data_IF_464644120633
#
_entry.id   IF_464644120633
#
_cell.length_a   1.000
_cell.length_b   1.000
_cell.length_c   1.000
_cell.angle_alpha   90.00
_cell.angle_beta   90.00
_cell.angle_gamma   90.00
#
_symmetry.space_group_name_H-M   'P 1'
#
loop_
_entity.id
_entity.type
_entity.pdbx_description
1 polymer ?
#
# COMPACT_ATOMS: atom_id res chain seq x y z
N UNK A 1 -4.23 -7.13 -62.05
CA UNK A 1 -5.10 -6.63 -60.51
C UNK A 1 -6.59 -6.56 -60.77
N UNK A 2 -7.26 -7.24 -60.38
CA UNK A 2 -8.73 -7.22 -60.67
C UNK A 2 -9.70 -5.87 -60.19
N UNK A 3 -10.77 -5.41 -60.46
CA UNK A 3 -11.20 -4.30 -60.50
C UNK A 3 -11.97 -4.13 -59.64
N UNK A 4 -12.95 -5.14 -58.86
CA UNK A 4 -13.40 -5.81 -57.82
C UNK A 4 -12.62 -5.63 -56.56
N UNK A 5 -11.41 -6.28 -56.50
CA UNK A 5 -10.23 -5.76 -55.36
C UNK A 5 -9.81 -4.73 -55.34
N UNK A 6 -9.51 -3.80 -56.47
CA UNK A 6 -9.19 -2.10 -56.08
C UNK A 6 -10.32 -1.58 -55.69
N UNK A 7 -11.59 -2.00 -56.09
CA UNK A 7 -12.94 -1.19 -55.33
C UNK A 7 -13.04 -1.42 -53.93
N UNK A 8 -12.72 -2.90 -53.47
CA UNK A 8 -12.37 -2.99 -52.08
C UNK A 8 -11.54 -2.62 -51.23
N UNK A 9 -10.00 -2.43 -52.21
CA UNK A 9 -9.08 -1.71 -51.47
C UNK A 9 -9.65 -0.32 -50.71
N UNK A 10 -9.88 0.35 -51.69
CA UNK A 10 -9.89 1.55 -51.95
C UNK A 10 -11.20 2.12 -50.71
N UNK A 11 -12.02 1.07 -50.60
CA UNK A 11 -13.12 1.51 -49.63
C UNK A 11 -12.57 0.75 -47.98
N UNK A 12 -11.71 -0.16 -48.44
CA UNK A 12 -11.39 -1.02 -46.42
C UNK A 12 -10.04 -0.29 -46.20
N UNK A 13 -9.38 0.71 -47.13
CA UNK A 13 -8.30 1.17 -46.64
C UNK A 13 -8.43 2.48 -45.26
N UNK A 14 -9.29 3.41 -45.63
CA UNK A 14 -9.27 4.72 -44.79
C UNK A 14 -10.16 3.92 -43.25
N UNK A 15 -10.66 2.51 -43.09
CA UNK A 15 -10.89 1.98 -41.90
C UNK A 15 -9.76 1.26 -41.19
N UNK A 16 -8.97 0.62 -42.18
CA UNK A 16 -8.01 -0.21 -41.86
C UNK A 16 -6.88 0.93 -41.18
N UNK A 17 -6.29 2.17 -41.58
CA UNK A 17 -5.58 2.84 -41.27
C UNK A 17 -5.98 3.80 -40.50
N UNK A 18 -7.43 4.28 -40.18
CA UNK A 18 -7.96 4.79 -39.23
C UNK A 18 -7.50 3.70 -37.67
N UNK A 19 -8.27 2.33 -37.90
CA UNK A 19 -7.75 1.73 -36.45
C UNK A 19 -6.77 1.43 -36.33
N UNK A 20 -5.60 1.43 -37.02
CA UNK A 20 -4.27 1.56 -36.66
C UNK A 20 -3.83 2.58 -36.10
N UNK A 21 -4.05 4.33 -36.72
CA UNK A 21 -4.08 5.47 -35.51
C UNK A 21 -4.74 5.24 -34.49
N UNK A 22 -5.94 4.78 -34.29
CA UNK A 22 -6.55 4.29 -32.42
C UNK A 22 -5.77 3.36 -32.09
N UNK A 23 -5.38 2.86 -32.91
CA UNK A 23 -4.25 1.77 -32.11
C UNK A 23 -3.06 2.21 -31.50
N UNK A 24 -2.73 3.04 -32.16
CA UNK A 24 -0.95 3.63 -32.11
C UNK A 24 -1.49 4.95 -30.71
N UNK A 25 -2.41 5.00 -30.88
CA UNK A 25 -2.61 6.43 -30.14
C UNK A 25 -3.03 5.72 -28.42
N UNK A 26 -4.22 4.57 -28.46
CA UNK A 26 -4.21 3.74 -27.21
C UNK A 26 -2.99 3.24 -26.40
N UNK A 27 -1.55 2.92 -27.39
CA UNK A 27 -0.88 2.15 -26.81
C UNK A 27 0.30 3.15 -26.56
N UNK A 28 -0.03 4.62 -26.99
CA UNK A 28 0.93 5.60 -26.80
C UNK A 28 0.99 6.33 -25.15
N UNK A 29 1.94 6.64 -24.56
CA UNK A 29 2.00 7.54 -23.53
C UNK A 29 0.96 8.39 -23.04
N UNK A 30 0.87 9.10 -24.38
CA UNK A 30 -0.69 10.12 -23.84
C UNK A 30 -1.78 9.81 -23.87
N UNK A 31 -1.70 8.35 -24.07
CA UNK A 31 -3.38 7.80 -23.96
C UNK A 31 -2.93 7.54 -22.43
N UNK A 32 -2.26 7.25 -21.78
CA UNK A 32 -1.53 6.86 -20.01
C UNK A 32 -1.82 8.05 -19.46
N UNK A 33 -1.09 9.05 -19.50
CA UNK A 33 -1.23 10.50 -19.35
C UNK A 33 -3.19 10.73 -19.28
N UNK A 34 -3.76 10.93 -20.13
CA UNK A 34 -5.24 11.59 -20.36
C UNK A 34 -6.15 10.11 -19.28
N UNK A 35 -5.98 9.09 -19.14
CA UNK A 35 -6.08 8.46 -18.08
C UNK A 35 -5.97 8.91 -16.71
N UNK A 36 -4.78 9.09 -16.61
CA UNK A 36 -4.35 9.20 -15.39
C UNK A 36 -4.88 10.26 -14.68
N UNK A 37 -4.94 11.69 -15.74
CA UNK A 37 -6.05 12.83 -15.62
C UNK A 37 -7.53 12.79 -15.07
N UNK A 38 -7.61 11.43 -16.18
CA UNK A 38 -9.47 11.20 -15.76
C UNK A 38 -9.59 10.48 -14.81
N UNK A 39 -8.85 9.94 -14.24
CA UNK A 39 -8.48 8.90 -13.07
C UNK A 39 -8.84 10.31 -11.67
N UNK A 40 -7.86 11.16 -11.95
CA UNK A 40 -7.78 12.35 -11.00
C UNK A 40 -8.94 13.00 -10.79
N UNK A 41 -9.25 13.30 -11.83
CA UNK A 41 -10.50 14.50 -11.79
C UNK A 41 -11.81 13.83 -11.22
N UNK A 42 -11.99 12.16 -11.90
CA UNK A 42 -12.97 11.42 -10.69
C UNK A 42 -12.90 11.02 -9.64
N UNK A 43 -11.96 11.26 -9.24
CA UNK A 43 -11.55 11.09 -7.97
C UNK A 43 -11.68 11.70 -6.73
N UNK A 44 -11.17 13.21 -7.54
CA UNK A 44 -11.18 14.15 -6.73
C UNK A 44 -12.75 15.08 -6.67
N UNK A 45 -13.46 14.55 -7.89
CA UNK A 45 -15.10 14.72 -7.53
C UNK A 45 -16.14 13.63 -6.30
N UNK A 46 -15.43 12.73 -5.97
CA UNK A 46 -16.16 11.48 -5.51
C UNK A 46 -15.47 12.03 -4.22
N UNK A 47 -14.73 12.20 -3.53
CA UNK A 47 -14.19 12.66 -2.57
C UNK A 47 -15.04 14.49 -1.61
N UNK A 48 -15.84 14.90 -2.49
CA UNK A 48 -16.21 15.94 -2.03
C UNK A 48 -17.83 15.36 -1.66
N UNK A 49 -18.08 14.23 -2.18
CA UNK A 49 -19.41 13.78 -1.97
C UNK A 49 -19.76 12.97 -0.66
N UNK A 50 -18.12 12.74 -0.11
CA UNK A 50 -17.85 11.18 1.10
C UNK A 50 -17.70 12.00 2.39
N UNK A 51 -17.35 13.01 2.03
CA UNK A 51 -17.22 13.94 3.73
C UNK A 51 -18.82 14.46 4.21
N UNK A 52 -19.96 14.11 3.62
CA UNK A 52 -21.32 14.13 4.60
C UNK A 52 -21.42 12.53 5.02
N UNK A 53 -20.74 11.33 5.32
CA UNK A 53 -21.41 10.23 5.60
C UNK A 53 -20.92 10.18 6.99
N UNK A 54 -21.66 9.70 8.21
CA UNK A 54 -21.40 9.02 8.86
C UNK A 54 -20.83 7.58 9.03
N UNK A 55 -19.82 7.79 8.80
CA UNK A 55 -18.72 6.62 8.78
C UNK A 55 -18.64 5.77 10.08
N UNK A 56 -19.03 4.68 10.57
CA UNK A 56 -19.00 4.20 12.13
C UNK A 56 -17.31 3.48 11.03
N UNK A 57 -16.53 3.98 11.04
CA UNK A 57 -15.10 3.62 10.60
C UNK A 57 -14.26 3.51 11.68
N UNK A 58 -13.24 3.23 11.61
CA UNK A 58 -11.95 2.66 12.47
C UNK A 58 -11.28 3.95 12.77
N UNK A 59 -11.37 4.73 14.13
CA UNK A 59 -10.46 5.39 14.62
C UNK A 59 -9.02 5.26 14.35
N UNK A 60 -8.42 6.06 13.30
CA UNK A 60 -6.74 5.92 13.13
C UNK A 60 -6.15 7.05 13.97
N UNK A 61 -5.10 6.97 14.72
CA UNK A 61 -4.07 7.90 15.29
C UNK A 61 -3.01 7.93 14.71
N UNK A 62 -2.46 8.68 14.40
CA UNK A 62 -0.80 8.77 13.80
C UNK A 62 -0.10 9.62 14.89
N UNK A 63 0.84 8.92 15.45
CA UNK A 63 1.81 9.09 16.56
C UNK A 63 3.33 9.40 15.46
N UNK A 64 3.20 10.54 15.14
CA UNK A 64 4.48 11.22 14.63
C UNK A 64 5.79 11.29 15.34
N UNK A 65 7.19 11.42 14.88
CA UNK A 65 8.43 11.79 15.00
C UNK A 65 8.33 12.62 14.41
N UNK A 66 8.77 13.78 15.11
CA UNK A 66 8.80 15.75 14.58
C UNK A 66 10.21 15.82 14.46
N UNK A 67 10.96 17.40 14.05
CA UNK A 67 12.34 17.41 14.48
C UNK A 67 12.70 18.03 15.59
N UNK A 68 11.23 18.41 16.29
CA UNK A 68 11.64 18.52 18.20
C UNK A 68 11.98 16.92 18.91
N UNK A 69 11.47 16.13 18.74
CA UNK A 69 11.62 14.96 19.17
C UNK A 69 13.07 14.57 18.53
N UNK A 70 13.26 14.74 17.25
CA UNK A 70 14.76 14.19 16.87
C UNK A 70 15.83 15.47 17.40
N UNK A 71 15.59 16.26 17.74
CA UNK A 71 16.49 17.06 18.58
C UNK A 71 16.98 16.73 19.81
N UNK A 72 15.66 16.73 20.83
CA UNK A 72 15.54 15.74 22.04
C UNK A 72 16.38 14.43 22.11
N UNK A 73 15.81 13.26 21.50
CA UNK A 73 15.95 12.12 21.66
C UNK A 73 17.42 11.33 20.63
N UNK A 74 17.83 12.41 19.40
CA UNK A 74 18.58 12.08 18.39
C UNK A 74 17.73 11.17 17.74
N UNK A 75 18.76 10.72 16.33
CA UNK A 75 18.03 9.87 15.21
C UNK A 75 19.41 9.13 14.86
N UNK A 76 18.81 7.91 14.64
CA UNK A 76 17.54 7.11 14.67
C UNK A 76 16.95 6.87 15.99
N UNK A 77 15.85 7.01 16.65
CA UNK A 77 15.38 6.68 17.72
C UNK A 77 15.51 5.84 18.57
N UNK A 78 16.11 5.99 19.61
CA UNK A 78 16.23 3.98 20.47
C UNK A 78 15.21 3.85 20.54
N UNK A 79 15.52 2.11 20.32
CA UNK A 79 14.47 0.74 20.63
C UNK A 79 13.71 1.42 22.48
N UNK A 80 14.75 1.84 23.40
CA UNK A 80 13.94 2.04 24.74
C UNK A 80 12.61 3.02 24.19
N UNK A 81 13.05 4.18 23.38
CA UNK A 81 11.70 5.30 23.01
C UNK A 81 11.00 4.84 22.54
N UNK A 82 10.82 3.82 21.93
CA UNK A 82 9.86 3.30 20.83
C UNK A 82 8.86 2.42 21.68
N UNK A 83 9.88 1.48 22.23
CA UNK A 83 9.11 0.66 23.22
C UNK A 83 8.06 1.00 24.61
N UNK A 84 8.35 2.00 25.22
CA UNK A 84 7.89 3.08 25.76
C UNK A 84 6.50 3.64 25.06
N UNK A 85 6.64 4.11 23.88
CA UNK A 85 6.08 4.66 23.39
C UNK A 85 4.69 3.70 22.83
N UNK A 86 4.87 2.21 22.84
CA UNK A 86 4.39 1.21 21.98
C UNK A 86 3.55 0.80 23.61
N UNK A 87 3.98 0.56 24.24
CA UNK A 87 3.24 0.36 26.28
C UNK A 87 2.64 1.09 26.13
N UNK A 88 2.81 2.30 26.32
CA UNK A 88 1.66 3.67 26.14
C UNK A 88 0.50 2.90 25.84
N UNK A 89 0.42 3.24 23.62
CA UNK A 89 -0.05 2.83 22.95
C UNK A 89 -1.51 1.42 23.67
N UNK A 90 -0.67 0.41 23.82
CA UNK A 90 -1.15 -0.66 24.32
C UNK A 90 -1.98 -0.20 25.61
N UNK A 91 -1.49 0.57 26.36
CA UNK A 91 -2.39 0.69 27.92
C UNK A 91 -3.49 1.42 27.41
N UNK A 92 -3.53 2.43 26.20
CA UNK A 92 -4.67 3.40 26.17
C UNK A 92 -5.41 2.40 25.29
N UNK A 93 -5.53 1.40 24.97
CA UNK A 93 -6.57 0.36 24.62
C UNK A 93 -6.29 0.17 22.76
N UNK A 94 -5.26 0.71 22.56
CA UNK A 94 -5.16 0.32 20.73
C UNK A 94 -5.22 -0.97 20.33
N UNK A 95 -6.33 -1.12 19.51
CA UNK A 95 -6.46 -2.60 19.00
C UNK A 95 -5.40 -2.91 18.21
N UNK A 96 -5.20 -2.37 17.32
CA UNK A 96 -4.00 -2.39 16.59
C UNK A 96 -2.61 -1.39 16.83
N UNK A 97 -1.59 -1.66 16.34
CA UNK A 97 -0.49 -0.78 16.68
C UNK A 97 0.62 -1.21 15.40
N UNK A 98 1.07 -0.14 14.51
CA UNK A 98 2.12 0.09 13.35
C UNK A 98 3.04 0.85 13.71
N UNK A 99 4.35 0.16 13.65
CA UNK A 99 5.37 0.80 13.96
C UNK A 99 5.78 0.63 12.10
N UNK A 100 5.90 2.01 11.42
CA UNK A 100 5.95 2.49 10.50
C UNK A 100 8.05 2.76 10.37
N UNK A 101 8.69 2.36 10.79
CA UNK A 101 10.12 2.27 10.98
C UNK A 101 11.16 1.14 10.47
N UNK A 102 11.61 0.82 9.75
CA UNK A 102 13.01 0.10 9.42
C UNK A 102 13.59 0.08 10.98
N UNK A 103 13.14 -1.22 11.20
CA UNK A 103 14.23 -1.87 12.50
C UNK A 103 14.53 -3.51 12.19
N UNK A 104 15.50 -3.72 11.46
CA UNK A 104 15.67 -4.52 11.05
C UNK A 104 17.07 -4.71 11.73
N UNK A 105 17.51 -3.72 12.04
CA UNK A 105 18.82 -3.51 13.48
C UNK A 105 18.25 -2.82 14.85
N UNK A 106 19.17 -3.17 15.72
CA UNK A 106 18.16 -2.46 16.88
C UNK A 106 19.45 -1.29 17.20
N UNK A 107 18.59 -0.24 17.47
CA UNK A 107 19.36 0.91 18.08
C UNK A 107 19.13 1.27 19.40
N UNK A 108 20.58 1.55 20.63
CA UNK A 108 20.85 1.20 22.04
C UNK A 108 20.14 2.17 22.11
N UNK A 109 19.99 1.95 23.71
CA UNK A 109 20.73 1.26 24.46
C UNK A 109 19.88 -0.11 24.97
N UNK A 110 18.65 -0.01 24.54
CA UNK A 110 17.95 -1.43 25.18
C UNK A 110 17.67 -2.23 23.41
N UNK A 111 18.51 -2.90 23.10
CA UNK A 111 18.54 -3.41 21.65
C UNK A 111 17.41 -4.73 21.62
N UNK A 112 16.69 -5.58 22.76
CA UNK A 112 15.87 -6.42 22.36
C UNK A 112 14.44 -6.31 22.54
N UNK A 113 14.38 -4.45 22.77
CA UNK A 113 12.88 -4.71 23.96
C UNK A 113 11.86 -4.52 22.32
N UNK A 114 12.32 -3.71 21.31
CA UNK A 114 11.35 -4.01 20.25
C UNK A 114 11.31 -5.70 19.96
N UNK A 115 12.39 -6.82 19.74
CA UNK A 115 12.41 -7.54 19.49
C UNK A 115 11.12 -8.50 20.39
N UNK A 116 11.28 -8.46 22.11
CA UNK A 116 10.62 -9.13 23.30
C UNK A 116 8.98 -8.23 22.99
N UNK A 117 8.93 -7.32 22.71
CA UNK A 117 7.28 -6.59 22.02
C UNK A 117 6.93 -7.07 21.14
N UNK A 118 7.66 -7.50 19.84
CA UNK A 118 6.98 -8.10 18.75
C UNK A 118 6.33 -9.69 19.14
N UNK A 119 7.28 -10.22 19.78
CA UNK A 119 6.98 -11.54 20.13
C UNK A 119 5.83 -11.97 21.55
N UNK A 120 5.76 -10.63 22.19
CA UNK A 120 4.46 -10.95 23.26
C UNK A 120 3.28 -10.19 22.91
N UNK A 121 3.56 -8.81 22.22
CA UNK A 121 2.28 -8.09 21.67
C UNK A 121 2.01 -8.24 20.06
N UNK A 122 0.47 -9.26 20.25
CA UNK A 122 0.03 -9.68 19.30
C UNK A 122 -0.88 -8.63 18.39
N UNK A 123 -1.02 -7.63 18.82
CA UNK A 123 -1.46 -6.09 18.21
C UNK A 123 -0.57 -5.19 17.67
N UNK A 124 0.79 -5.39 17.80
CA UNK A 124 2.09 -4.92 17.15
C UNK A 124 2.41 -5.24 15.94
N UNK A 125 2.00 -4.52 14.22
CA UNK A 125 2.84 -4.77 13.28
C UNK A 125 3.87 -4.01 12.96
N UNK A 126 5.42 -4.98 12.24
CA UNK A 126 6.25 -4.22 12.28
C UNK A 126 6.00 -4.22 10.62
N UNK A 127 6.88 -3.16 9.80
CA UNK A 127 7.06 -2.89 8.51
C UNK A 127 7.83 -4.16 7.82
N UNK A 128 8.00 -4.36 6.53
CA UNK A 128 9.17 -4.70 5.47
C UNK A 128 8.95 -3.71 4.54
N UNK A 129 10.16 -3.32 3.70
CA UNK A 129 10.14 -3.27 2.38
C UNK A 129 10.39 -4.28 1.54
N UNK A 130 9.97 -5.02 0.94
CA UNK A 130 9.74 -6.14 -0.51
C UNK A 130 10.82 -5.36 -1.49
N UNK A 131 10.49 -4.56 -2.12
CA UNK A 131 11.28 -3.82 -3.78
C UNK A 131 12.08 -4.35 -3.03
N UNK A 132 13.06 -3.23 -1.87
CA UNK A 132 14.08 -2.93 -1.46
C UNK A 132 14.99 -4.32 -0.40
N UNK A 133 14.11 -5.18 -0.21
CA UNK A 133 14.24 -6.22 0.90
C UNK A 133 14.90 -6.22 1.95
N UNK A 134 14.26 -4.98 2.40
CA UNK A 134 14.35 -4.63 3.90
C UNK A 134 13.50 -5.21 5.11
N UNK A 135 14.03 -6.32 5.70
CA UNK A 135 13.03 -7.23 6.55
C UNK A 135 12.98 -6.31 7.80
N UNK A 136 11.52 -6.96 8.20
CA UNK A 136 10.91 -6.42 9.66
C UNK A 136 11.74 -7.00 10.66
N UNK A 137 11.47 -6.33 11.99
CA UNK A 137 12.09 -6.56 13.15
C UNK A 137 12.37 -8.11 13.23
N UNK A 138 13.37 -8.35 13.54
CA UNK A 138 14.04 -10.18 14.31
C UNK A 138 13.10 -10.63 14.68
N UNK A 139 12.51 -11.88 14.61
CA UNK A 139 11.93 -12.29 15.41
C UNK A 139 10.00 -11.52 15.08
N UNK A 140 10.01 -11.05 14.14
CA UNK A 140 8.56 -10.86 13.98
C UNK A 140 7.78 -11.84 13.26
N UNK A 141 6.53 -13.01 13.74
CA UNK A 141 5.80 -13.39 13.38
C UNK A 141 5.18 -13.67 11.72
N UNK A 142 5.26 -14.20 11.15
CA UNK A 142 4.38 -13.61 9.76
C UNK A 142 3.40 -12.59 9.78
N UNK A 143 2.44 -13.24 10.62
CA UNK A 143 0.87 -12.54 10.85
C UNK A 143 1.08 -11.32 11.84
N UNK A 144 2.21 -10.75 11.79
CA UNK A 144 2.67 -8.94 12.53
C UNK A 144 3.51 -8.07 11.28
N UNK A 145 3.58 -9.02 10.10
CA UNK A 145 4.48 -8.21 9.20
C UNK A 145 3.65 -7.59 8.23
N UNK A 146 3.81 -6.52 7.94
CA UNK A 146 2.90 -5.89 7.15
C UNK A 146 4.36 -4.90 5.95
N UNK A 147 4.08 -4.91 4.50
CA UNK A 147 4.81 -4.26 3.74
C UNK A 147 4.17 -3.04 3.49
N UNK A 148 4.77 -2.17 3.27
CA UNK A 148 4.67 -0.53 3.29
C UNK A 148 4.87 0.03 1.78
N UNK A 149 5.53 -0.80 0.62
CA UNK A 149 5.74 -0.83 -0.50
C UNK A 149 4.64 0.16 -1.28
N UNK A 150 5.14 0.98 -1.82
CA UNK A 150 4.39 2.01 -2.86
C UNK A 150 4.26 1.70 -4.05
N UNK A 151 3.41 2.51 -4.74
CA UNK A 151 3.46 2.03 -6.14
C UNK A 151 3.41 3.16 -6.90
N UNK A 152 4.43 3.90 -7.46
CA UNK A 152 4.06 5.45 -7.73
C UNK A 152 3.84 5.04 -9.58
N UNK A 153 3.56 5.37 -10.26
CA UNK A 153 2.97 5.81 -11.65
C UNK A 153 4.16 6.43 -12.06
N UNK A 154 3.75 6.51 -13.27
CA UNK A 154 4.95 7.14 -14.65
C UNK A 154 4.71 8.66 -14.34
N UNK A 155 4.35 9.55 -13.74
CA UNK A 155 3.89 10.82 -13.52
C UNK A 155 4.87 11.01 -11.84
N UNK A 156 5.30 10.14 -11.24
CA UNK A 156 5.27 10.09 -10.01
C UNK A 156 3.95 10.57 -9.08
N UNK A 157 3.21 10.22 -8.93
CA UNK A 157 2.21 10.19 -8.55
C UNK A 157 1.55 8.91 -7.92
N UNK A 158 1.11 9.04 -6.91
CA UNK A 158 0.54 7.98 -5.77
C UNK A 158 -0.89 7.67 -5.88
N UNK A 159 -1.30 6.66 -7.05
CA UNK A 159 -3.28 6.74 -7.07
C UNK A 159 -3.17 5.58 -6.66
N UNK A 160 -2.51 4.43 -5.99
CA UNK A 160 -2.69 2.97 -5.87
C UNK A 160 -2.20 2.61 -4.79
N UNK A 161 -3.05 1.84 -3.85
CA UNK A 161 -2.38 0.90 -2.99
C UNK A 161 -1.92 -0.41 -3.43
N UNK A 162 -0.81 -1.48 -2.98
CA UNK A 162 -0.77 -2.71 -2.80
C UNK A 162 -1.27 -3.79 -1.81
N UNK A 163 -2.42 -3.87 -2.14
CA UNK A 163 -3.38 -4.35 -0.33
C UNK A 163 -2.51 -6.07 -0.16
N UNK A 164 -2.14 -6.75 -1.13
CA UNK A 164 -1.80 -8.33 -1.14
C UNK A 164 -0.98 -8.69 -2.30
N UNK A 165 -0.12 -9.78 -2.19
CA UNK A 165 0.63 -10.16 -3.17
C UNK A 165 0.70 -11.31 -2.50
N UNK A 166 0.41 -12.50 -3.35
CA UNK A 166 0.12 -13.71 -3.62
C UNK A 166 1.58 -14.32 -3.81
N UNK A 167 2.42 -14.74 -2.89
CA UNK A 167 3.75 -14.95 -2.61
C UNK A 167 3.85 -16.96 -2.61
N UNK A 168 4.84 -17.35 -2.69
CA UNK A 168 4.87 -19.09 -2.66
C UNK A 168 4.91 -19.38 -0.79
N UNK A 169 4.91 -18.51 0.16
CA UNK A 169 4.50 -18.85 0.86
C UNK A 169 5.41 -17.14 2.18
N UNK A 170 4.85 -17.02 3.29
CA UNK A 170 3.94 -17.09 3.92
C UNK A 170 2.98 -15.85 2.80
N UNK A 171 1.76 -15.76 2.95
CA UNK A 171 0.75 -14.41 2.79
C UNK A 171 1.32 -13.21 2.84
N UNK A 172 1.75 -12.32 1.78
CA UNK A 172 2.25 -11.11 1.87
C UNK A 172 1.19 -9.98 1.85
N UNK A 173 1.18 -9.46 2.60
CA UNK A 173 0.28 -8.45 3.22
C UNK A 173 0.53 -6.97 3.34
N UNK A 174 -0.13 -5.88 2.68
CA UNK A 174 -0.17 -4.88 3.12
C UNK A 174 -0.15 -4.21 4.98
N UNK A 175 0.66 -3.16 5.07
CA UNK A 175 0.62 -2.58 6.39
C UNK A 175 -0.94 -2.25 6.44
N UNK A 176 -2.00 -1.56 6.08
CA UNK A 176 -3.06 -1.17 6.12
C UNK A 176 -3.92 -2.83 6.56
N UNK A 177 -3.98 -3.78 5.35
CA UNK A 177 -4.43 -4.60 5.72
C UNK A 177 -4.14 -5.81 7.12
N UNK A 178 -2.91 -5.48 7.82
CA UNK A 178 -2.36 -6.33 8.66
C UNK A 178 -2.80 -5.76 9.77
N UNK A 179 -2.96 -4.42 9.99
CA UNK A 179 -3.66 -3.30 11.04
C UNK A 179 -5.20 -3.96 11.10
N UNK A 180 -6.14 -3.99 9.68
CA UNK A 180 -7.71 -3.98 9.74
C UNK A 180 -7.83 -5.66 10.47
N UNK A 181 -6.61 -6.15 9.97
CA UNK A 181 -6.76 -8.05 10.84
C UNK A 181 -6.45 -7.98 12.22
N UNK A 182 -5.59 -6.90 12.67
CA UNK A 182 -5.41 -6.56 14.22
C UNK A 182 -6.40 -5.81 14.78
N UNK A 183 -7.03 -5.30 14.63
CA UNK A 183 -8.18 -4.48 15.01
C UNK A 183 -9.57 -5.06 14.57
N UNK A 184 -9.76 -6.00 14.95
CA UNK A 184 -11.26 -7.10 13.97
C UNK A 184 -12.05 -6.63 13.21
N UNK A 185 -11.04 -5.88 12.43
CA UNK A 185 -11.75 -5.09 11.33
C UNK A 185 -13.33 -5.53 10.21
N UNK A 186 -12.47 -6.86 9.93
CA UNK A 186 -13.44 -7.86 8.95
C UNK A 186 -13.16 -8.89 8.76
N UNK A 187 -14.78 -9.76 8.93
CA UNK A 187 -15.00 -11.32 9.06
C UNK A 187 -14.84 -11.60 7.61
N UNK A 188 -14.27 -12.53 7.44
CA UNK A 188 -13.86 -13.29 6.07
C UNK A 188 -12.48 -12.33 5.74
N UNK A 189 -11.88 -11.68 6.03
CA UNK A 189 -11.23 -11.05 5.34
C UNK A 189 -10.12 -12.07 4.37
N UNK A 190 -10.07 -12.88 5.34
CA UNK A 190 -8.95 -14.41 4.83
C UNK A 190 -9.30 -14.79 2.96
N UNK A 191 -10.96 -14.96 2.70
CA UNK A 191 -11.56 -15.53 2.48
C UNK A 191 -12.26 -14.58 1.08
N UNK A 192 -12.03 -13.13 1.20
CA UNK A 192 -12.03 -12.19 0.39
C UNK A 192 -10.70 -11.74 0.02
N UNK A 193 -9.41 -12.11 0.28
CA UNK A 193 -8.02 -11.73 0.32
C UNK A 193 -7.92 -12.74 -1.15
N UNK A 194 -8.17 -14.62 -0.45
CA UNK A 194 -7.96 -15.32 -1.31
C UNK A 194 -8.36 -15.75 -2.65
N UNK A 195 -9.92 -15.02 -2.73
CA UNK A 195 -10.42 -14.74 -4.07
C UNK A 195 -10.31 -13.50 -4.91
N UNK A 196 -8.80 -12.67 -4.87
CA UNK A 196 -8.13 -11.38 -5.14
C UNK A 196 -7.25 -12.34 -6.12
N UNK A 197 -6.86 -11.63 -7.76
CA UNK A 197 -5.87 -12.05 -8.34
C UNK A 197 -4.45 -12.15 -6.97
N UNK A 198 -3.96 -12.77 -8.26
CA UNK A 198 -2.14 -12.22 -7.26
C UNK A 198 -1.76 -11.42 -7.13
N UNK A 199 -1.84 -10.41 -7.64
CA UNK A 199 -1.28 -8.76 -6.76
C UNK A 199 -2.86 -8.31 -7.22
N UNK A 200 -3.51 -7.38 -6.01
CA UNK A 200 -4.48 -6.64 -5.78
C UNK A 200 -4.09 -5.34 -5.04
N UNK A 201 -4.72 -4.13 -6.31
CA UNK A 201 -4.59 -2.48 -5.77
C UNK A 201 -5.88 -2.17 -5.67
N UNK A 202 -5.57 -0.81 -4.78
CA UNK A 202 -7.05 -0.50 -3.78
C UNK A 202 -6.53 0.72 -4.95
N UNK A 203 -7.26 0.94 -5.80
CA UNK A 203 -7.38 2.67 -6.77
C UNK A 203 -8.91 3.30 -6.17
#
# INVERSE_FOLDING_TARGET
MNRKLKKWLKKALPYSVGGLILGCFVISPVAEELNLLTYDLVTSSQEKKKSSGNSQGFQVSVVGIGEADISRYGWPISDDYLCKAIDRLSKSGAKAIALDLYRNKSVPPNNKCLEERIGTNTKLVSIRNMMEGIPAIPGTPATQQGFNDLVVDNDRVIRRDLIHVKSQSPDVRSLSIRLLEKAGGVHNLDAQIESLPDSTWLT
#
